data_IF_080829172214
#
_entry.id   IF_080829172214
#
_cell.length_a   1.000
_cell.length_b   1.000
_cell.length_c   1.000
_cell.angle_alpha   90.00
_cell.angle_beta   90.00
_cell.angle_gamma   90.00
#
_symmetry.space_group_name_H-M   'P 1'
#
loop_
_entity.id
_entity.type
_entity.pdbx_description
1 polymer ?
#
# COMPACT_ATOMS: atom_id res chain seq x y z
N UNK A 1 -5.71 13.34 14.31
CA UNK A 1 -5.39 12.50 14.40
C UNK A 1 -5.76 11.85 12.61
N UNK A 2 -4.99 11.70 11.59
CA UNK A 2 -5.61 11.01 10.54
C UNK A 2 -6.48 9.94 10.55
N UNK A 3 -7.83 9.58 9.97
CA UNK A 3 -8.55 8.62 9.66
C UNK A 3 -8.16 7.60 9.60
N UNK A 4 -8.01 6.04 9.97
CA UNK A 4 -7.16 4.67 9.93
C UNK A 4 -8.37 4.53 8.90
N UNK A 5 -8.02 4.09 8.03
CA UNK A 5 -9.01 3.42 6.51
C UNK A 5 -8.09 2.01 6.26
N UNK A 6 -8.91 0.85 5.52
CA UNK A 6 -8.85 -0.21 4.80
C UNK A 6 -8.40 0.23 3.51
N UNK A 7 -7.71 -0.52 2.59
CA UNK A 7 -7.21 -0.23 1.23
C UNK A 7 -8.83 -0.35 0.52
N UNK A 8 -9.96 -1.23 1.08
CA UNK A 8 -11.31 -1.61 0.70
C UNK A 8 -11.83 0.13 0.78
N UNK A 9 -11.80 0.65 2.05
CA UNK A 9 -12.28 2.36 1.67
C UNK A 9 -11.60 3.22 1.53
N UNK A 10 -10.63 2.93 0.66
CA UNK A 10 -9.90 4.04 -0.23
C UNK A 10 -10.41 3.87 -2.01
N UNK A 11 -10.67 2.13 -2.20
CA UNK A 11 -11.56 1.91 -3.63
C UNK A 11 -12.85 2.27 -3.39
N UNK A 12 -13.68 2.33 -2.04
CA UNK A 12 -15.30 2.72 -2.24
C UNK A 12 -15.38 4.57 -1.88
N UNK A 13 -14.00 4.63 -1.87
CA UNK A 13 -13.95 6.39 -2.15
C UNK A 13 -13.16 6.93 -3.56
N UNK A 14 -13.63 7.67 -4.12
CA UNK A 14 -12.85 8.57 -5.00
C UNK A 14 -12.16 9.88 -5.08
N UNK A 15 -12.56 9.97 -3.99
CA UNK A 15 -12.36 12.28 -3.65
C UNK A 15 -11.08 12.26 -3.13
N UNK A 16 -10.28 10.96 -3.10
CA UNK A 16 -8.96 11.42 -2.43
C UNK A 16 -7.59 11.21 -4.00
N UNK A 17 -6.44 12.05 -3.67
CA UNK A 17 -5.55 12.08 -5.02
C UNK A 17 -4.77 11.01 -4.22
N UNK A 18 -3.80 11.58 -3.44
CA UNK A 18 -3.00 10.44 -2.36
C UNK A 18 -3.35 9.93 -1.00
N UNK A 19 -2.97 8.41 -0.90
CA UNK A 19 -2.98 8.03 0.51
C UNK A 19 -1.70 7.31 0.56
N UNK A 20 -0.96 7.38 1.86
CA UNK A 20 -0.37 6.34 2.76
C UNK A 20 -0.99 4.50 2.65
N UNK A 21 0.03 3.51 2.74
CA UNK A 21 -0.38 1.99 3.02
C UNK A 21 0.75 1.90 3.69
N UNK A 22 0.26 1.40 5.00
CA UNK A 22 1.04 1.07 6.16
C UNK A 22 1.19 -0.19 6.15
N UNK A 23 1.87 -1.01 6.16
CA UNK A 23 2.18 -2.20 6.47
C UNK A 23 2.63 -3.01 7.54
N UNK A 24 1.82 -4.00 8.22
CA UNK A 24 2.17 -4.65 9.58
C UNK A 24 4.02 -4.87 9.80
N UNK A 25 4.70 -4.97 11.12
CA UNK A 25 5.85 -5.08 11.48
C UNK A 25 6.12 -7.21 10.67
N UNK A 26 5.25 -7.86 10.94
CA UNK A 26 5.24 -8.79 10.56
C UNK A 26 5.91 -9.78 9.10
N UNK A 27 5.26 -8.53 8.36
CA UNK A 27 5.02 -8.53 6.48
C UNK A 27 7.14 -8.53 6.10
N UNK A 28 7.71 -8.25 7.34
CA UNK A 28 8.99 -8.15 6.94
C UNK A 28 10.23 -8.92 8.22
N UNK A 29 11.34 -9.52 7.46
CA UNK A 29 12.27 -10.26 8.47
C UNK A 29 13.13 -9.48 9.41
N UNK A 30 12.78 -8.21 9.12
CA UNK A 30 13.65 -7.50 9.88
C UNK A 30 12.56 -5.85 10.68
N UNK A 31 13.29 -5.51 11.76
CA UNK A 31 12.52 -4.45 12.44
C UNK A 31 12.83 -3.14 11.75
N UNK A 32 11.62 -2.81 11.37
CA UNK A 32 11.42 -1.15 10.26
C UNK A 32 10.75 -0.41 11.12
N UNK A 33 10.86 0.88 10.97
CA UNK A 33 10.13 1.96 11.65
C UNK A 33 8.90 1.94 10.92
N UNK A 34 7.51 2.65 10.91
CA UNK A 34 6.46 2.82 10.63
C UNK A 34 7.07 3.65 9.09
N UNK A 35 7.56 4.51 9.29
CA UNK A 35 7.82 5.62 8.08
C UNK A 35 8.54 4.33 6.72
N UNK A 36 9.57 3.47 7.30
CA UNK A 36 10.15 2.59 6.25
C UNK A 36 9.03 1.04 5.73
N UNK A 37 7.87 1.31 6.46
CA UNK A 37 6.70 0.17 6.02
C UNK A 37 5.65 0.47 5.87
N UNK A 38 6.10 2.38 5.16
CA UNK A 38 4.59 2.90 5.17
C UNK A 38 5.45 3.72 3.31
N UNK A 39 4.20 3.38 2.85
CA UNK A 39 4.01 3.56 1.59
C UNK A 39 3.42 4.88 0.59
N UNK A 40 3.38 5.50 0.07
CA UNK A 40 3.13 6.96 -0.53
C UNK A 40 2.00 6.15 -1.96
N UNK A 41 0.70 5.93 -2.48
CA UNK A 41 0.30 5.60 -3.72
C UNK A 41 -0.49 6.62 -3.91
N UNK A 42 -1.17 6.33 -5.00
CA UNK A 42 -1.91 7.43 -5.91
C UNK A 42 -3.20 6.92 -6.41
N UNK A 43 -4.12 7.82 -6.34
CA UNK A 43 -4.92 7.21 -6.73
C UNK A 43 -5.75 6.60 -8.31
N UNK A 44 -4.29 6.98 -8.94
CA UNK A 44 -4.67 6.99 -10.64
C UNK A 44 -3.82 5.12 -10.71
N UNK A 45 -3.34 4.44 -9.54
CA UNK A 45 -2.98 3.14 -9.56
C UNK A 45 -4.62 2.41 -10.36
N UNK A 46 -4.27 1.44 -11.37
CA UNK A 46 -4.90 0.87 -11.63
C UNK A 46 -5.47 0.14 -10.61
N UNK A 47 -5.14 -0.38 -9.53
CA UNK A 47 -5.58 -1.32 -8.41
C UNK A 47 -7.17 -0.26 -7.97
N UNK A 48 -7.62 1.07 -7.72
CA UNK A 48 -8.66 1.65 -8.00
C UNK A 48 -8.95 1.90 -8.66
N UNK A 49 -9.14 1.61 -9.89
CA UNK A 49 -9.90 1.76 -11.25
C UNK A 49 -10.77 0.59 -11.80
N UNK A 50 -12.06 0.67 -11.69
CA UNK A 50 -13.06 -0.59 -11.47
C UNK A 50 -12.86 -1.39 -13.22
N UNK A 51 -12.74 0.05 -14.12
CA UNK A 51 -12.80 -0.56 -15.38
C UNK A 51 -11.36 -0.89 -15.97
N UNK A 52 -10.27 -1.15 -14.91
CA UNK A 52 -9.29 -1.65 -15.31
C UNK A 52 -8.85 -3.11 -15.42
N UNK A 53 -8.04 -3.47 -16.43
CA UNK A 53 -8.11 -5.26 -16.40
C UNK A 53 -7.01 -5.46 -15.23
N UNK A 54 -6.24 -4.46 -15.27
CA UNK A 54 -4.77 -5.07 -14.23
C UNK A 54 -5.21 -4.26 -12.62
N UNK A 55 -4.82 -4.82 -11.65
CA UNK A 55 -5.01 -4.48 -10.41
C UNK A 55 -3.62 -4.07 -9.65
N UNK A 56 -2.56 -2.98 -10.27
CA UNK A 56 -1.26 -3.17 -10.10
C UNK A 56 -1.30 -2.24 -9.05
N UNK A 57 -0.84 -2.16 -8.22
CA UNK A 57 -0.40 -1.31 -7.37
C UNK A 57 1.14 -0.54 -6.55
N UNK A 58 1.19 0.73 -7.36
CA UNK A 58 2.40 0.68 -6.88
C UNK A 58 2.69 2.18 -5.68
N UNK A 59 3.48 1.84 -5.17
CA UNK A 59 3.79 2.69 -4.11
C UNK A 59 5.16 3.60 -4.16
N UNK A 60 5.86 4.67 -3.40
CA UNK A 60 6.78 5.02 -3.13
C UNK A 60 7.48 4.69 -0.97
N UNK A 61 7.70 4.51 -1.01
CA UNK A 61 8.73 4.38 0.69
C UNK A 61 8.63 5.72 1.13
N UNK A 62 7.96 6.25 2.30
CA UNK A 62 7.97 7.54 2.79
C UNK A 62 9.25 7.74 3.15
N UNK A 63 10.78 6.91 3.57
CA UNK A 63 11.84 6.92 4.03
C UNK A 63 12.89 7.37 2.58
N UNK A 64 12.26 7.37 1.62
CA UNK A 64 12.62 7.71 -0.02
C UNK A 64 13.26 6.16 -0.04
N UNK A 65 14.00 4.91 0.20
CA UNK A 65 14.32 4.07 0.21
C UNK A 65 13.98 3.27 -1.32
N UNK A 66 12.71 3.16 -1.32
CA UNK A 66 11.80 2.30 -2.70
C UNK A 66 11.10 3.30 -2.88
N UNK A 67 11.17 3.49 -4.66
CA UNK A 67 10.18 4.28 -5.56
C UNK A 67 10.01 2.46 -6.25
N UNK A 68 8.67 2.71 -6.64
CA UNK A 68 7.66 2.04 -7.79
C UNK A 68 7.90 0.90 -7.53
N UNK A 69 7.25 0.36 -5.88
CA UNK A 69 7.66 -0.95 -5.48
C UNK A 69 5.92 -1.52 -6.06
N UNK A 70 5.85 -2.87 -6.39
CA UNK A 70 4.48 -3.22 -6.88
C UNK A 70 4.13 -3.90 -5.24
N UNK A 71 3.47 -3.17 -4.48
CA UNK A 71 2.44 -3.50 -3.77
C UNK A 71 1.68 -4.71 -3.62
N UNK A 72 0.78 -4.67 -4.93
CA UNK A 72 -0.04 -5.89 -5.46
C UNK A 72 0.53 -6.97 -5.04
N UNK A 73 1.59 -7.57 -5.75
CA UNK A 73 2.70 -8.63 -5.85
C UNK A 73 3.05 -9.34 -4.05
N UNK A 74 3.93 -8.28 -3.72
CA UNK A 74 4.31 -8.71 -2.34
C UNK A 74 2.58 -8.80 -1.50
N UNK A 75 1.69 -8.59 -1.40
CA UNK A 75 0.42 -8.51 -0.89
C UNK A 75 -0.28 -9.59 -1.79
N UNK A 76 0.35 -10.31 -2.63
CA UNK A 76 -0.54 -11.15 -3.10
C UNK A 76 0.40 -12.96 -3.11
N UNK A 77 2.01 -12.46 -3.06
CA UNK A 77 2.75 -13.56 -2.26
C UNK A 77 2.00 -14.94 -1.97
N UNK A 78 2.80 -15.87 -2.45
CA UNK A 78 2.53 -17.39 -1.97
C UNK A 78 3.14 -17.54 -0.99
N UNK A 79 3.22 -18.53 0.63
CA UNK A 79 3.85 -18.75 1.68
C UNK A 79 5.00 -19.30 0.73
N UNK A 80 5.13 -19.67 0.04
CA UNK A 80 6.53 -20.54 -0.57
C UNK A 80 7.35 -19.26 -1.42
N UNK A 81 6.70 -18.06 -1.50
CA UNK A 81 7.82 -16.86 -2.13
C UNK A 81 8.34 -15.87 -1.43
N UNK A 82 7.94 -16.40 -0.13
CA UNK A 82 8.51 -15.40 1.09
C UNK A 82 7.58 -14.79 1.90
N UNK A 83 7.87 -13.90 2.48
CA UNK A 83 6.59 -13.33 3.72
C UNK A 83 5.74 -12.14 3.06
N UNK A 84 4.29 -12.57 2.83
CA UNK A 84 3.50 -11.49 2.33
C UNK A 84 2.62 -10.84 3.16
N UNK A 85 2.89 -9.19 2.44
CA UNK A 85 2.67 -8.56 2.94
C UNK A 85 1.31 -7.68 3.57
N UNK A 86 1.14 -7.14 4.46
CA UNK A 86 -0.16 -7.50 5.73
C UNK A 86 -0.35 -5.52 5.95
N UNK A 87 -1.43 -5.51 5.08
CA UNK A 87 -1.74 -3.84 5.79
C UNK A 87 -2.38 -3.86 6.72
N UNK A 88 -1.76 -2.91 7.26
CA UNK A 88 -1.73 -2.17 9.00
C UNK A 88 -3.25 -1.61 8.64
N UNK A 89 -3.25 -0.84 8.07
CA UNK A 89 -4.27 0.54 8.11
C UNK A 89 -3.50 1.84 6.54
N UNK A 90 -4.30 2.34 6.30
CA UNK A 90 -4.53 3.26 5.03
C UNK A 90 -4.58 4.60 5.92
N UNK A 91 -4.32 5.92 5.38
CA UNK A 91 -4.69 7.21 5.45
C UNK A 91 -4.55 8.14 4.61
N UNK A 92 -5.76 9.27 4.00
CA UNK A 92 -5.60 10.23 2.89
C UNK A 92 -4.71 11.13 3.44
N UNK A 93 -3.22 11.36 2.63
CA UNK A 93 -2.46 12.76 2.46
C UNK A 93 -3.21 13.71 1.31
N UNK A 94 -3.78 13.64 0.96
CA UNK A 94 -4.44 14.60 -0.71
C UNK A 94 -5.41 14.06 -1.24
#
# INVERSE_FOLDING_TARGET
MAEKLTLNDLQDNETWEKAVVVFKPESFSKEFTEKQRSYEIDRDNHYFKPDSISNSLFGNCLDGTDNGVRLDIYKSRLPEEGKRWIVDYCYITK
#
